data_IF_423630479842
#
_entry.id   IF_423630479842
#
_cell.length_a   1.000
_cell.length_b   1.000
_cell.length_c   1.000
_cell.angle_alpha   90.00
_cell.angle_beta   90.00
_cell.angle_gamma   90.00
#
_symmetry.space_group_name_H-M   'P 1'
#
loop_
_entity.id
_entity.type
_entity.pdbx_description
1 polymer ?
#
# COMPACT_ATOMS: atom_id res chain seq x y z
N UNK A 1 -14.31 13.34 44.68
CA UNK A 1 -13.31 12.45 44.30
C UNK A 1 -12.81 12.22 42.95
N UNK A 2 -11.97 13.16 42.43
CA UNK A 2 -11.30 13.14 41.02
C UNK A 2 -10.37 11.93 40.97
N UNK A 3 -9.84 11.62 39.57
CA UNK A 3 -8.93 10.90 39.10
C UNK A 3 -7.85 12.04 39.07
N UNK A 4 -6.75 11.49 39.27
CA UNK A 4 -5.61 12.07 38.91
C UNK A 4 -5.22 11.97 37.03
N UNK A 5 -5.05 12.86 36.80
CA UNK A 5 -4.55 13.03 35.34
C UNK A 5 -2.72 12.79 35.48
N UNK A 6 -2.35 11.79 34.50
CA UNK A 6 -1.04 11.68 34.14
C UNK A 6 -0.63 12.02 32.56
N UNK A 7 0.13 13.48 32.87
CA UNK A 7 0.18 13.93 31.61
C UNK A 7 1.70 13.37 31.09
N UNK A 8 2.04 13.19 30.04
CA UNK A 8 3.29 12.63 29.47
C UNK A 8 4.09 13.69 29.02
N UNK A 9 4.93 14.36 29.22
CA UNK A 9 6.15 15.01 29.29
C UNK A 9 6.34 14.85 27.71
N UNK A 10 6.23 15.17 26.68
CA UNK A 10 7.46 15.60 25.60
C UNK A 10 7.99 16.71 25.57
N UNK A 11 9.07 16.93 25.71
CA UNK A 11 10.37 18.07 25.73
C UNK A 11 10.52 18.30 24.27
N UNK A 12 9.90 19.27 23.48
CA UNK A 12 10.48 20.06 22.42
C UNK A 12 11.02 21.44 22.71
N UNK A 13 12.32 21.24 22.65
CA UNK A 13 12.85 22.57 22.43
C UNK A 13 12.24 23.26 21.59
N UNK A 14 12.01 25.27 22.04
CA UNK A 14 12.23 25.86 21.03
C UNK A 14 12.94 27.18 21.29
N UNK A 15 13.90 27.52 20.50
CA UNK A 15 14.52 28.71 20.06
C UNK A 15 14.02 29.57 19.11
N UNK A 16 13.14 30.53 19.35
CA UNK A 16 12.82 31.76 18.56
C UNK A 16 14.07 32.89 18.90
N UNK A 17 14.57 33.39 17.09
CA UNK A 17 15.11 34.04 16.79
C UNK A 17 14.31 35.62 15.96
N UNK A 18 13.86 36.66 15.98
CA UNK A 18 13.31 37.52 15.83
C UNK A 18 13.95 38.07 14.25
N UNK A 19 13.01 38.99 13.13
CA UNK A 19 13.58 39.34 11.55
C UNK A 19 14.48 40.57 11.81
N UNK A 20 14.98 40.56 10.52
CA UNK A 20 15.62 41.77 9.64
C UNK A 20 15.13 42.10 8.91
N UNK A 21 14.42 42.98 8.64
CA UNK A 21 13.91 43.83 6.97
C UNK A 21 14.81 44.63 6.71
N UNK A 22 15.14 44.64 5.27
CA UNK A 22 15.62 45.31 4.45
C UNK A 22 14.76 45.34 2.96
N UNK A 23 14.14 46.03 2.18
CA UNK A 23 13.76 46.71 1.01
C UNK A 23 14.09 46.19 -0.04
N UNK A 24 12.97 45.73 -1.01
CA UNK A 24 12.96 45.94 -2.51
C UNK A 24 14.04 46.14 -3.48
N UNK A 25 13.89 45.21 -4.46
CA UNK A 25 14.27 45.89 -5.98
C UNK A 25 13.43 43.98 -6.88
N UNK A 26 12.70 44.86 -7.62
CA UNK A 26 11.96 44.28 -8.17
C UNK A 26 12.72 43.62 -9.57
N UNK A 27 13.67 41.80 -9.41
CA UNK A 27 14.09 41.44 -11.02
C UNK A 27 13.27 40.74 -11.30
N UNK A 28 13.12 40.91 -12.73
CA UNK A 28 12.20 40.09 -13.32
C UNK A 28 12.47 38.52 -13.44
N UNK A 29 12.65 37.70 -13.33
CA UNK A 29 12.79 36.44 -12.98
C UNK A 29 11.81 35.75 -14.11
N UNK A 30 12.26 35.20 -14.80
CA UNK A 30 11.60 34.46 -15.74
C UNK A 30 11.20 33.54 -15.31
N UNK A 31 10.10 32.63 -14.68
CA UNK A 31 10.25 31.59 -14.50
C UNK A 31 9.80 30.63 -15.63
N UNK A 32 11.26 30.65 -16.23
CA UNK A 32 10.86 29.20 -16.66
C UNK A 32 10.65 27.80 -15.75
N UNK A 33 9.44 27.21 -16.15
CA UNK A 33 8.56 26.35 -15.49
C UNK A 33 9.70 25.15 -16.25
N UNK A 34 10.64 24.79 -16.01
CA UNK A 34 11.35 23.43 -15.49
C UNK A 34 10.29 22.69 -14.73
N UNK A 35 9.59 21.64 -15.60
CA UNK A 35 9.20 20.13 -14.99
C UNK A 35 10.04 20.04 -13.44
N UNK A 36 9.00 20.02 -12.40
CA UNK A 36 10.03 19.28 -11.23
C UNK A 36 9.86 17.54 -11.57
N UNK A 37 11.09 17.92 -12.41
CA UNK A 37 11.49 15.75 -12.71
C UNK A 37 11.67 15.58 -10.86
N UNK A 38 11.26 15.32 -10.26
CA UNK A 38 10.86 14.36 -9.02
C UNK A 38 12.24 13.66 -9.55
N UNK A 39 13.18 13.49 -8.21
CA UNK A 39 14.06 12.91 -8.46
C UNK A 39 14.06 11.68 -7.56
N UNK A 40 13.01 10.82 -7.85
CA UNK A 40 12.90 9.72 -7.38
C UNK A 40 13.91 8.80 -6.56
N UNK A 41 15.25 9.17 -6.91
CA UNK A 41 16.54 8.37 -6.00
C UNK A 41 17.01 8.91 -4.99
N UNK A 42 16.87 7.61 -4.29
CA UNK A 42 17.11 7.49 -3.25
C UNK A 42 16.24 7.27 -1.66
N UNK A 43 15.22 6.88 -1.60
CA UNK A 43 14.34 6.84 -0.66
C UNK A 43 14.81 5.66 0.33
N UNK A 44 15.28 6.09 1.43
CA UNK A 44 15.84 5.24 2.08
C UNK A 44 14.76 3.92 2.46
N UNK A 45 15.72 2.54 3.71
CA UNK A 45 14.96 1.39 3.40
C UNK A 45 14.22 2.13 4.80
N UNK A 46 13.13 1.20 4.83
CA UNK A 46 11.46 2.11 5.71
C UNK A 46 11.20 0.05 6.17
N UNK A 47 10.76 0.01 7.67
CA UNK A 47 9.68 -0.54 7.49
C UNK A 47 8.06 -0.14 8.33
N UNK A 48 7.76 -1.05 8.39
CA UNK A 48 6.18 -0.51 8.34
C UNK A 48 6.11 -1.28 9.87
N UNK A 49 5.13 0.11 11.14
CA UNK A 49 5.39 -0.65 12.60
C UNK A 49 3.71 -1.12 12.38
N UNK A 50 3.90 -2.51 12.53
CA UNK A 50 2.92 -3.67 12.75
C UNK A 50 1.78 -2.74 13.66
N UNK A 51 1.97 -2.06 14.34
CA UNK A 51 0.39 -1.79 15.03
C UNK A 51 -0.43 -0.37 14.38
N UNK A 52 0.85 0.60 14.01
CA UNK A 52 0.13 1.79 13.83
C UNK A 52 0.03 1.77 12.01
N UNK A 53 1.09 0.96 11.56
CA UNK A 53 1.30 1.12 9.93
C UNK A 53 2.34 2.67 9.30
N UNK A 54 2.38 2.60 10.13
CA UNK A 54 3.39 4.30 10.27
C UNK A 54 4.75 3.37 9.48
N UNK A 55 5.41 4.23 8.40
CA UNK A 55 6.95 4.34 7.81
C UNK A 55 8.16 4.53 9.18
N UNK A 56 8.76 3.76 9.47
CA UNK A 56 9.64 3.77 10.33
C UNK A 56 11.21 3.27 9.55
N UNK A 57 12.55 3.76 10.28
CA UNK A 57 13.41 3.15 10.45
C UNK A 57 13.93 2.05 11.42
N UNK A 58 13.12 2.48 12.17
CA UNK A 58 13.36 1.66 13.49
C UNK A 58 12.16 1.44 14.52
N UNK A 59 11.84 0.28 15.20
CA UNK A 59 10.83 0.20 15.81
C UNK A 59 11.31 -1.56 16.71
N UNK A 60 11.02 -0.88 18.00
CA UNK A 60 11.11 -2.39 19.04
C UNK A 60 9.63 -2.65 19.49
N UNK A 61 9.50 -3.62 19.78
CA UNK A 61 7.85 -4.42 20.54
C UNK A 61 8.59 -5.70 21.39
N UNK A 62 7.64 -4.73 22.62
CA UNK A 62 7.77 -5.56 23.15
C UNK A 62 6.63 -6.52 23.65
N UNK A 63 7.18 -7.96 23.32
CA UNK A 63 6.43 -9.40 23.63
C UNK A 63 6.14 -9.48 25.25
N UNK A 64 4.96 -9.93 25.42
CA UNK A 64 4.74 -9.95 26.88
C UNK A 64 4.63 -11.98 26.97
N UNK A 65 5.65 -12.28 27.09
CA UNK A 65 5.41 -13.66 27.19
C UNK A 65 5.47 -14.28 28.95
N UNK A 66 4.61 -15.46 28.64
CA UNK A 66 4.07 -16.49 29.66
C UNK A 66 5.06 -17.38 30.68
N UNK A 67 6.34 -17.44 30.40
CA UNK A 67 7.29 -18.45 30.58
C UNK A 67 8.39 -17.24 30.88
N UNK A 68 8.68 -16.68 30.34
CA UNK A 68 10.21 -15.84 30.67
C UNK A 68 10.19 -14.32 30.59
N UNK A 69 8.90 -13.45 30.96
CA UNK A 69 9.17 -12.39 31.39
C UNK A 69 8.94 -11.13 29.73
N UNK A 70 8.98 -10.12 29.68
CA UNK A 70 8.90 -9.27 28.35
C UNK A 70 10.27 -9.30 27.78
N UNK A 71 10.11 -10.05 26.48
CA UNK A 71 11.42 -9.76 25.42
C UNK A 71 10.70 -8.58 23.95
N UNK A 72 12.12 -8.23 23.71
CA UNK A 72 11.80 -7.03 22.98
C UNK A 72 12.47 -7.41 21.30
N UNK A 73 11.35 -7.67 20.34
CA UNK A 73 11.56 -7.67 19.56
C UNK A 73 12.39 -6.66 18.72
N UNK A 74 13.41 -6.37 18.03
CA UNK A 74 14.03 -5.24 17.22
C UNK A 74 13.96 -5.64 15.44
N UNK A 75 13.69 -4.34 14.79
CA UNK A 75 13.91 -4.31 13.31
C UNK A 75 15.34 -4.54 12.97
N UNK A 76 15.59 -5.44 12.15
CA UNK A 76 17.08 -5.14 11.04
C UNK A 76 17.13 -3.56 10.91
N UNK A 77 18.21 -2.76 10.76
CA UNK A 77 18.71 -1.68 10.21
C UNK A 77 18.83 -1.17 8.47
N UNK A 78 18.85 -2.62 7.89
CA UNK A 78 18.15 -2.68 6.65
C UNK A 78 18.09 -4.16 5.81
N UNK A 79 17.80 -4.46 5.02
CA UNK A 79 17.89 -5.80 4.28
C UNK A 79 18.33 -6.54 4.05
N UNK A 80 19.40 -6.36 4.83
CA UNK A 80 21.39 -7.50 3.91
C UNK A 80 21.42 -7.66 5.55
N UNK A 81 21.10 -6.56 6.66
CA UNK A 81 21.39 -7.31 8.14
C UNK A 81 20.05 -8.32 8.37
N UNK A 82 18.55 -8.31 7.63
CA UNK A 82 18.00 -9.16 7.49
C UNK A 82 18.00 -10.66 6.73
N UNK A 83 18.70 -10.37 5.86
CA UNK A 83 19.40 -11.83 5.43
C UNK A 83 20.14 -12.29 5.95
N UNK A 84 21.01 -12.01 6.93
CA UNK A 84 22.19 -12.27 7.63
C UNK A 84 21.76 -13.23 8.65
N UNK A 85 20.19 -12.35 9.28
CA UNK A 85 19.76 -13.11 10.32
C UNK A 85 18.77 -14.20 10.50
N UNK A 86 18.20 -14.11 8.50
CA UNK A 86 17.96 -15.31 8.12
C UNK A 86 18.49 -16.50 7.46
N UNK A 87 19.95 -16.18 7.01
CA UNK A 87 20.78 -17.24 7.14
C UNK A 87 21.29 -17.86 8.13
N UNK A 88 21.57 -16.92 8.75
CA UNK A 88 21.93 -17.74 10.72
C UNK A 88 20.43 -18.32 11.31
N UNK A 89 19.90 -18.48 11.25
CA UNK A 89 18.08 -19.53 11.21
C UNK A 89 17.98 -18.82 12.87
N UNK A 90 17.80 -17.93 13.23
CA UNK A 90 17.56 -17.08 14.01
C UNK A 90 16.08 -16.37 13.67
N UNK A 91 15.69 -16.19 12.46
CA UNK A 91 14.05 -15.98 12.53
C UNK A 91 13.24 -17.08 12.45
N UNK A 92 14.02 -18.36 12.43
CA UNK A 92 13.27 -19.96 12.29
C UNK A 92 13.17 -20.03 13.82
N UNK A 93 13.88 -20.19 14.48
CA UNK A 93 14.33 -20.87 15.77
C UNK A 93 13.20 -20.09 17.19
N UNK A 94 12.74 -18.91 16.38
CA UNK A 94 11.57 -18.36 17.81
C UNK A 94 10.35 -18.61 17.99
N UNK A 95 9.40 -17.76 18.66
CA UNK A 95 8.20 -18.27 18.92
C UNK A 95 7.24 -17.87 17.76
N UNK A 96 6.29 -18.49 17.31
CA UNK A 96 5.17 -18.56 16.56
C UNK A 96 4.90 -16.37 16.60
N UNK A 97 5.02 -15.69 17.49
CA UNK A 97 4.67 -14.33 17.23
C UNK A 97 6.26 -13.78 16.25
N UNK A 98 7.43 -14.27 16.85
CA UNK A 98 8.60 -14.22 16.20
C UNK A 98 8.49 -14.20 14.75
N UNK A 99 8.24 -15.39 14.40
CA UNK A 99 8.37 -15.80 12.94
C UNK A 99 7.17 -15.20 12.04
N UNK A 100 6.01 -14.44 13.09
CA UNK A 100 4.98 -13.86 12.16
C UNK A 100 5.84 -11.95 12.13
N UNK A 101 6.31 -12.02 12.90
CA UNK A 101 7.50 -10.72 12.98
C UNK A 101 8.34 -10.49 11.60
N UNK A 102 9.19 -11.45 11.77
CA UNK A 102 10.06 -11.81 10.84
C UNK A 102 9.17 -12.08 9.51
N UNK A 103 8.44 -12.54 9.46
CA UNK A 103 8.17 -12.49 8.11
C UNK A 103 7.22 -11.52 7.23
N UNK A 104 6.92 -10.57 8.60
CA UNK A 104 6.34 -9.21 8.11
C UNK A 104 7.87 -8.51 7.49
N UNK A 105 8.82 -8.36 8.21
CA UNK A 105 9.84 -7.39 8.17
C UNK A 105 10.29 -8.15 6.83
N UNK A 106 10.61 -9.39 6.12
CA UNK A 106 10.70 -9.87 5.18
C UNK A 106 9.81 -9.48 3.65
N UNK A 107 8.65 -8.86 4.31
CA UNK A 107 7.76 -8.60 2.95
C UNK A 107 7.91 -7.09 3.12
N UNK A 108 8.28 -5.76 4.02
CA UNK A 108 8.37 -4.98 3.95
C UNK A 108 10.15 -4.56 3.60
N UNK A 109 10.79 -5.88 3.30
CA UNK A 109 12.34 -5.41 2.46
C UNK A 109 12.07 -5.76 0.98
N UNK A 110 10.78 -6.71 0.80
CA UNK A 110 11.03 -7.37 -0.61
C UNK A 110 10.27 -6.20 -1.53
N UNK A 111 9.10 -5.35 -0.51
CA UNK A 111 8.22 -4.41 -1.01
C UNK A 111 9.20 -3.17 -1.26
N UNK A 112 10.06 -2.85 -0.47
CA UNK A 112 11.40 -1.72 -0.87
C UNK A 112 12.24 -2.09 -1.84
N UNK A 113 12.43 -3.62 -2.16
CA UNK A 113 13.56 -3.84 -3.38
C UNK A 113 12.47 -3.56 -4.73
N UNK A 114 11.09 -4.01 -4.88
CA UNK A 114 10.30 -4.16 -5.75
C UNK A 114 10.13 -2.46 -6.16
N UNK A 115 9.65 -1.53 -4.98
CA UNK A 115 9.99 0.13 -5.63
C UNK A 115 11.28 0.72 -5.70
N UNK A 116 12.22 -0.04 -5.48
CA UNK A 116 13.83 0.94 -5.79
C UNK A 116 14.29 -0.13 -6.93
N UNK A 117 14.03 -1.21 -7.43
CA UNK A 117 14.62 -2.08 -8.77
C UNK A 117 15.40 -1.23 -9.70
N UNK A 118 14.32 -0.32 -10.47
CA UNK A 118 14.92 0.56 -11.90
C UNK A 118 14.80 2.25 -11.33
N UNK A 119 15.79 2.67 -10.13
CA UNK A 119 15.70 3.88 -9.96
C UNK A 119 17.15 4.19 -10.94
N UNK A 120 16.81 5.15 -11.08
CA UNK A 120 17.53 6.32 -12.12
C UNK A 120 17.43 6.71 -13.51
N UNK A 121 15.95 6.50 -13.85
CA UNK A 121 15.84 6.81 -15.61
C UNK A 121 14.86 7.80 -15.37
N UNK A 122 14.79 8.52 -16.91
CA UNK A 122 14.34 9.06 -16.54
C UNK A 122 12.87 9.31 -17.16
N UNK A 123 11.76 9.36 -15.36
CA UNK A 123 10.45 8.67 -15.67
C UNK A 123 9.53 9.67 -16.45
N UNK A 124 8.89 9.25 -16.95
CA UNK A 124 7.31 9.80 -17.34
C UNK A 124 6.36 9.55 -16.31
N UNK A 125 6.08 10.42 -15.91
CA UNK A 125 4.93 10.79 -15.05
C UNK A 125 3.30 11.16 -15.54
N UNK A 126 2.68 9.76 -15.26
CA UNK A 126 1.53 10.24 -15.90
C UNK A 126 0.29 9.92 -14.47
N UNK A 127 0.57 9.28 -13.21
CA UNK A 127 -0.05 8.97 -12.57
C UNK A 127 0.24 9.27 -10.86
N UNK A 128 1.06 10.72 -11.14
CA UNK A 128 1.42 11.39 -9.77
C UNK A 128 0.28 11.91 -8.78
N UNK A 129 -0.76 12.43 -9.92
CA UNK A 129 -1.64 13.40 -9.81
C UNK A 129 -2.85 13.14 -9.72
N UNK A 130 -3.17 11.87 -9.86
CA UNK A 130 -4.36 11.01 -9.71
C UNK A 130 -4.77 10.87 -8.21
N UNK A 131 -5.86 11.35 -8.20
CA UNK A 131 -6.71 11.37 -6.32
C UNK A 131 -6.80 9.89 -6.51
N UNK A 132 -6.14 8.87 -5.73
CA UNK A 132 -5.64 7.36 -5.57
C UNK A 132 -6.70 7.25 -4.26
N UNK A 133 -6.83 8.36 -3.16
CA UNK A 133 -7.71 8.28 -2.40
C UNK A 133 -9.25 8.40 -2.55
N UNK A 134 -10.05 8.65 -3.96
CA UNK A 134 -11.38 8.91 -4.37
C UNK A 134 -11.37 8.48 -5.73
N UNK A 135 -10.47 7.45 -6.15
CA UNK A 135 -10.41 6.85 -7.59
C UNK A 135 -11.77 6.28 -7.70
N UNK A 136 -12.01 6.52 -9.49
CA UNK A 136 -13.03 6.37 -9.54
C UNK A 136 -13.12 4.49 -10.03
N UNK A 137 -14.17 3.92 -9.93
CA UNK A 137 -14.06 1.94 -9.78
C UNK A 137 -13.92 1.96 -11.32
N UNK A 138 -14.87 2.41 -12.28
CA UNK A 138 -14.13 2.52 -13.96
C UNK A 138 -12.60 2.56 -14.37
N UNK A 139 -11.82 3.63 -13.19
CA UNK A 139 -10.41 3.88 -14.00
C UNK A 139 -9.13 2.98 -13.65
N UNK A 140 -9.74 2.00 -12.49
CA UNK A 140 -8.91 0.74 -12.02
C UNK A 140 -8.99 -0.45 -13.05
N UNK A 141 -7.99 -1.42 -13.13
CA UNK A 141 -8.21 -2.37 -13.72
C UNK A 141 -9.41 -3.58 -13.28
N UNK A 142 -10.09 -3.64 -13.71
CA UNK A 142 -11.75 -4.61 -13.53
C UNK A 142 -11.15 -6.26 -14.22
N UNK A 143 -11.32 -7.15 -13.64
CA UNK A 143 -11.03 -8.24 -13.94
C UNK A 143 -12.05 -8.16 -15.36
N UNK A 144 -12.31 -7.90 -16.58
CA UNK A 144 -13.64 -8.44 -16.82
C UNK A 144 -13.79 -9.96 -18.38
N UNK A 145 -12.45 -10.34 -17.92
CA UNK A 145 -12.36 -12.11 -18.86
C UNK A 145 -12.66 -12.94 -17.88
N UNK A 146 -13.80 -12.84 -16.72
CA UNK A 146 -13.91 -13.55 -16.07
C UNK A 146 -15.09 -14.44 -16.31
N UNK A 147 -15.10 -15.19 -16.63
CA UNK A 147 -16.23 -16.10 -16.72
C UNK A 147 -16.53 -17.31 -15.63
N UNK A 148 -17.62 -16.77 -14.54
CA UNK A 148 -17.76 -17.47 -13.32
C UNK A 148 -18.00 -19.07 -13.34
N UNK A 149 -18.49 -19.01 -14.59
CA UNK A 149 -19.57 -20.72 -14.83
C UNK A 149 -18.39 -21.43 -15.46
N UNK A 150 -16.93 -21.16 -16.06
CA UNK A 150 -16.08 -21.85 -16.93
C UNK A 150 -15.13 -21.69 -16.47
N UNK A 151 -14.58 -20.86 -15.54
CA UNK A 151 -13.16 -20.47 -14.51
C UNK A 151 -13.70 -20.69 -13.38
N UNK A 152 -13.18 -21.48 -12.28
CA UNK A 152 -13.04 -21.67 -10.87
C UNK A 152 -12.62 -20.71 -10.22
N UNK A 153 -11.79 -20.25 -11.26
CA UNK A 153 -10.81 -18.78 -10.18
C UNK A 153 -10.90 -18.06 -10.14
N UNK A 154 -12.24 -17.28 -11.48
CA UNK A 154 -12.79 -16.25 -11.33
C UNK A 154 -12.48 -15.16 -10.19
N UNK A 155 -11.65 -14.44 -9.88
CA UNK A 155 -11.82 -13.27 -8.53
C UNK A 155 -11.31 -14.20 -7.52
N UNK A 156 -10.79 -15.20 -7.82
CA UNK A 156 -10.04 -16.47 -6.69
C UNK A 156 -8.38 -15.87 -7.01
N UNK A 157 -7.75 -15.21 -7.72
CA UNK A 157 -6.20 -14.06 -7.76
C UNK A 157 -6.37 -13.57 -6.29
N UNK A 158 -6.04 -14.06 -5.30
CA UNK A 158 -5.10 -14.46 -4.08
C UNK A 158 -3.96 -13.72 -5.05
N UNK A 159 -3.43 -12.63 -4.70
CA UNK A 159 -2.31 -12.33 -5.41
C UNK A 159 -1.23 -13.73 -5.31
N UNK A 160 -0.04 -12.80 -5.47
CA UNK A 160 1.11 -13.99 -5.72
C UNK A 160 1.34 -13.91 -3.87
N UNK A 161 2.69 -14.79 -3.79
CA UNK A 161 3.01 -14.83 -2.39
C UNK A 161 2.93 -14.04 -1.95
N UNK A 162 3.32 -12.46 -1.92
CA UNK A 162 3.46 -10.93 -1.82
C UNK A 162 2.09 -10.27 -1.79
N UNK A 163 0.86 -10.88 -2.11
CA UNK A 163 -0.09 -10.35 -2.50
C UNK A 163 0.02 -9.25 -3.85
N UNK A 164 0.83 -9.32 -4.69
CA UNK A 164 0.21 -8.73 -5.76
C UNK A 164 -1.05 -9.05 -6.72
N UNK A 165 -1.94 -7.87 -7.07
CA UNK A 165 -2.82 -8.69 -7.64
C UNK A 165 -2.87 -8.20 -9.12
N UNK A 166 -3.51 -8.07 -10.19
CA UNK A 166 -3.40 -7.46 -11.59
C UNK A 166 -4.79 -6.75 -11.42
N UNK A 167 -5.71 -7.11 -11.00
CA UNK A 167 -7.16 -6.45 -10.54
C UNK A 167 -7.42 -6.24 -9.55
N UNK A 168 -8.46 -4.92 -9.61
CA UNK A 168 -9.05 -4.71 -8.25
C UNK A 168 -9.86 -6.08 -7.89
N UNK A 169 -10.05 -6.81 -6.30
CA UNK A 169 -10.34 -7.62 -6.37
C UNK A 169 -11.88 -7.74 -5.74
N UNK A 170 -12.40 -8.74 -6.43
CA UNK A 170 -13.84 -9.02 -6.45
C UNK A 170 -14.12 -10.14 -5.20
N UNK A 171 -15.60 -10.23 -4.53
CA UNK A 171 -15.99 -11.19 -4.34
C UNK A 171 -16.71 -12.26 -4.08
N UNK A 172 -17.03 -13.37 -4.15
CA UNK A 172 -17.79 -14.57 -3.82
C UNK A 172 -18.86 -13.91 -4.48
N UNK A 173 -20.04 -14.32 -5.88
CA UNK A 173 -21.37 -13.78 -5.26
C UNK A 173 -21.76 -14.69 -4.32
N UNK A 174 -22.67 -13.98 -3.68
CA UNK A 174 -23.60 -14.37 -2.45
C UNK A 174 -24.81 -15.82 -3.06
N UNK A 175 -24.26 -16.59 -2.88
CA UNK A 175 -25.77 -17.90 -3.32
C UNK A 175 -27.04 -17.22 -2.97
N UNK A 176 -27.56 -16.98 -4.85
CA UNK A 176 -29.17 -16.46 -4.62
C UNK A 176 -29.20 -15.34 -5.02
N UNK A 177 -28.80 -15.04 -6.12
CA UNK A 177 -29.25 -13.08 -6.31
C UNK A 177 -30.48 -12.87 -7.21
N UNK A 178 -31.42 -13.33 -6.41
CA UNK A 178 -32.55 -12.69 -6.80
C UNK A 178 -33.45 -11.36 -5.83
N UNK A 179 -32.75 -10.74 -4.91
CA UNK A 179 -32.96 -10.16 -4.04
C UNK A 179 -32.56 -8.59 -5.02
N UNK A 180 -33.66 -8.00 -5.59
CA UNK A 180 -33.55 -6.58 -5.79
C UNK A 180 -33.35 -5.63 -4.37
N UNK A 181 -31.75 -5.50 -4.66
CA UNK A 181 -31.26 -4.75 -3.82
C UNK A 181 -31.10 -3.34 -4.54
N UNK A 182 -31.20 -2.36 -3.83
CA UNK A 182 -31.03 -0.95 -4.45
C UNK A 182 -29.46 -1.03 -4.74
N UNK A 183 -29.58 -0.91 -6.23
CA UNK A 183 -28.06 -0.60 -6.84
C UNK A 183 -27.24 0.67 -6.38
N UNK A 184 -26.81 0.48 -5.14
CA UNK A 184 -25.71 1.21 -4.55
C UNK A 184 -24.49 1.19 -5.27
N UNK A 185 -23.74 2.67 -5.72
CA UNK A 185 -22.14 2.63 -6.72
C UNK A 185 -21.64 2.34 -5.33
N UNK A 186 -20.85 1.58 -6.22
CA UNK A 186 -19.74 1.13 -5.61
C UNK A 186 -18.60 2.12 -5.96
N UNK A 187 -17.79 2.81 -4.40
CA UNK A 187 -17.22 3.86 -4.46
C UNK A 187 -15.73 4.00 -3.76
N UNK A 188 -14.99 4.58 -4.16
CA UNK A 188 -13.32 4.33 -2.97
C UNK A 188 -14.04 5.68 -2.94
N UNK A 189 -13.46 6.00 -1.68
CA UNK A 189 -13.84 7.52 -0.84
C UNK A 189 -13.26 7.47 0.40
N UNK A 190 -12.11 8.69 0.05
CA UNK A 190 -11.51 8.95 1.29
C UNK A 190 -10.75 7.15 1.31
N UNK A 191 -10.24 6.96 0.47
CA UNK A 191 -9.13 5.47 0.58
C UNK A 191 -10.23 4.43 1.33
N UNK A 192 -11.54 4.20 1.59
CA UNK A 192 -12.30 3.50 1.76
C UNK A 192 -13.26 3.07 0.79
N UNK A 193 -13.22 1.67 0.46
CA UNK A 193 -14.09 1.04 -0.63
C UNK A 193 -15.14 0.48 -0.01
N UNK A 194 -16.39 1.26 -0.44
CA UNK A 194 -18.28 1.01 0.14
C UNK A 194 -18.38 -0.07 -1.02
N UNK A 195 -18.84 -1.16 -0.84
CA UNK A 195 -19.54 -2.36 -2.10
C UNK A 195 -18.45 -2.94 -1.83
N UNK A 196 -18.76 -4.09 -2.77
CA UNK A 196 -18.41 -5.73 -3.36
C UNK A 196 -18.55 -5.61 -4.61
N UNK A 197 -17.48 -5.85 -5.04
CA UNK A 197 -17.83 -6.15 -6.84
C UNK A 197 -17.96 -7.80 -6.82
N UNK A 198 -18.77 -8.00 -7.93
CA UNK A 198 -19.05 -9.31 -8.00
C UNK A 198 -18.89 -9.17 -10.00
N UNK A 199 -17.97 -10.24 -10.39
CA UNK A 199 -18.22 -11.08 -11.86
C UNK A 199 -19.33 -11.95 -12.15
N UNK A 200 -20.13 -11.44 -13.33
CA UNK A 200 -21.53 -12.08 -13.43
C UNK A 200 -21.05 -12.78 -14.63
N UNK A 201 -21.86 -12.90 -15.46
CA UNK A 201 -21.75 -13.67 -16.92
C UNK A 201 -22.32 -12.57 -17.75
N UNK A 202 -23.31 -11.47 -17.74
CA UNK A 202 -23.33 -10.37 -18.25
C UNK A 202 -22.58 -9.05 -17.72
N UNK A 203 -21.59 -9.53 -17.11
CA UNK A 203 -20.74 -8.17 -16.42
C UNK A 203 -20.08 -8.09 -14.85
N UNK A 204 -19.67 -7.19 -14.97
CA UNK A 204 -19.29 -6.36 -13.25
C UNK A 204 -20.64 -5.98 -12.71
N UNK A 205 -21.08 -6.96 -11.56
CA UNK A 205 -22.21 -5.75 -11.11
C UNK A 205 -21.24 -5.46 -9.78
N UNK A 206 -22.01 -3.96 -8.90
CA UNK A 206 -21.85 -3.52 -7.32
C UNK A 206 -22.50 -4.15 -7.04
N UNK A 207 -22.54 -4.60 -5.33
CA UNK A 207 -23.37 -4.25 -4.91
C UNK A 207 -22.90 -3.50 -3.27
N UNK A 208 -23.59 -2.39 -3.46
CA UNK A 208 -22.90 -1.33 -2.28
C UNK A 208 -22.86 -1.56 -1.05
N UNK A 209 -24.00 -3.12 -0.77
CA UNK A 209 -23.83 -3.58 0.75
C UNK A 209 -24.88 -2.59 1.54
N UNK A 210 -24.32 -3.32 2.83
CA UNK A 210 -24.88 -2.48 4.32
C UNK A 210 -24.72 -0.67 4.42
N UNK A 211 -23.72 -0.46 3.43
CA UNK A 211 -22.52 0.04 3.82
C UNK A 211 -21.44 0.64 4.38
N UNK A 212 -20.86 -0.69 5.31
CA UNK A 212 -19.87 -0.83 5.30
C UNK A 212 -18.71 -1.25 4.22
N UNK A 213 -17.53 -0.69 4.86
CA UNK A 213 -16.23 -0.62 3.78
C UNK A 213 -16.18 -1.67 3.79
N UNK A 214 -15.36 -2.77 2.78
CA UNK A 214 -14.69 -4.17 2.76
C UNK A 214 -13.39 -3.64 1.93
N UNK A 215 -12.99 -2.82 1.83
CA UNK A 215 -11.55 -2.85 1.63
C UNK A 215 -10.57 -0.77 2.41
N UNK A 216 -9.16 -0.85 3.17
CA UNK A 216 -8.62 0.21 2.57
C UNK A 216 -7.46 0.27 2.40
N UNK A 217 -7.54 1.85 1.57
CA UNK A 217 -6.16 1.97 0.57
C UNK A 217 -5.66 2.37 2.35
N UNK A 218 -4.12 1.97 2.36
CA UNK A 218 -3.21 2.39 3.88
C UNK A 218 -2.30 3.27 3.14
N UNK A 219 -1.65 2.64 1.92
CA UNK A 219 -0.53 4.01 1.20
C UNK A 219 -0.80 3.48 -0.60
N UNK A 220 -0.15 4.96 -0.78
CA UNK A 220 0.37 4.60 -2.26
C UNK A 220 1.61 5.06 -2.16
N UNK A 221 2.21 4.17 -3.13
CA UNK A 221 3.73 4.94 -3.81
C UNK A 221 4.06 4.55 -5.09
N UNK A 222 4.96 5.57 -5.27
CA UNK A 222 5.44 5.64 -6.52
C UNK A 222 6.66 5.48 -7.22
N UNK A 223 6.99 4.37 -7.96
CA UNK A 223 8.43 3.96 -8.68
C UNK A 223 7.70 3.65 -10.00
N UNK A 224 8.93 3.03 -10.83
CA UNK A 224 8.87 2.46 -12.09
C UNK A 224 9.39 1.14 -11.84
N UNK A 225 8.04 0.40 -11.66
CA UNK A 225 8.52 -1.05 -11.12
C UNK A 225 8.92 -2.13 -11.83
N UNK A 226 8.67 -1.92 -13.50
CA UNK A 226 9.16 -3.10 -14.43
C UNK A 226 10.18 -2.31 -15.58
N UNK A 227 10.54 -1.07 -15.28
CA UNK A 227 11.82 -0.61 -15.61
C UNK A 227 11.22 -0.31 -17.02
N UNK A 228 9.77 0.31 -17.29
CA UNK A 228 9.40 1.04 -18.85
C UNK A 228 9.63 1.88 -18.99
N UNK A 229 10.07 2.78 -17.89
CA UNK A 229 10.45 4.49 -18.37
C UNK A 229 8.93 5.07 -18.11
N UNK A 230 7.98 4.57 -17.11
CA UNK A 230 7.07 5.27 -16.56
C UNK A 230 6.70 5.06 -15.51
N UNK A 231 6.14 5.69 -14.95
CA UNK A 231 5.78 6.39 -13.08
C UNK A 231 4.50 4.94 -13.02
N UNK A 232 4.93 3.91 -12.48
CA UNK A 232 3.63 3.63 -11.83
C UNK A 232 3.32 3.75 -10.12
N UNK A 233 1.63 3.59 -9.57
CA UNK A 233 1.23 3.58 -8.60
C UNK A 233 1.13 2.03 -7.96
N UNK A 234 1.58 2.28 -6.76
CA UNK A 234 1.33 1.09 -6.17
C UNK A 234 0.64 1.71 -5.09
N UNK A 235 -0.81 0.93 -5.29
CA UNK A 235 -1.75 0.47 -4.35
C UNK A 235 -1.78 -0.53 -3.63
N UNK A 236 -1.41 0.08 -2.02
CA UNK A 236 -1.59 -1.17 -1.08
C UNK A 236 -2.92 -0.80 -0.33
N UNK A 237 -4.12 -2.23 -0.25
CA UNK A 237 -5.15 -2.05 0.06
C UNK A 237 -5.15 -3.39 1.90
N UNK A 238 -5.82 -2.46 2.73
CA UNK A 238 -5.79 -3.60 4.26
C UNK A 238 -7.65 -4.52 3.64
N UNK A 239 -8.21 -5.68 3.44
CA UNK A 239 -9.29 -6.18 3.65
C UNK A 239 -10.09 -6.03 5.23
N UNK A 240 -11.18 -5.24 4.65
CA UNK A 240 -11.95 -5.00 6.18
C UNK A 240 -12.85 -6.21 6.48
N UNK A 241 -13.57 -6.60 7.98
CA UNK A 241 -14.52 -7.17 7.92
C UNK A 241 -14.22 -8.35 8.44
N UNK A 242 -15.57 -9.45 8.89
CA UNK A 242 -15.27 -10.52 9.62
C UNK A 242 -14.43 -11.40 8.59
N UNK A 243 -13.41 -11.90 8.66
CA UNK A 243 -12.70 -13.32 8.68
C UNK A 243 -11.34 -12.66 7.56
N UNK A 244 -11.75 -11.50 7.16
CA UNK A 244 -10.60 -10.97 6.66
C UNK A 244 -9.33 -11.22 6.60
N UNK A 245 -8.89 -11.82 5.01
CA UNK A 245 -7.39 -11.54 5.17
C UNK A 245 -6.56 -10.40 5.98
N UNK A 246 -5.51 -11.10 6.54
CA UNK A 246 -4.88 -9.98 7.14
C UNK A 246 -3.79 -9.44 6.82
N UNK A 247 -3.70 -9.89 5.03
CA UNK A 247 -2.12 -9.26 4.64
C UNK A 247 -2.44 -8.66 3.32
N UNK A 248 -2.10 -7.48 3.46
CA UNK A 248 -2.34 -6.23 2.03
C UNK A 248 -2.10 -6.79 0.86
N UNK A 249 -2.93 -6.55 0.19
CA UNK A 249 -3.21 -6.73 -1.21
C UNK A 249 -2.78 -5.54 -2.05
N UNK A 250 -2.02 -5.44 -2.95
CA UNK A 250 -0.84 -4.86 -3.69
C UNK A 250 -0.92 -5.01 -5.18
N UNK A 251 -1.70 -3.91 -5.62
CA UNK A 251 -2.37 -3.29 -6.74
C UNK A 251 -1.23 -2.26 -7.55
N UNK A 252 -0.66 -2.68 -8.28
CA UNK A 252 0.00 -1.65 -9.30
C UNK A 252 -0.61 -1.18 -10.37
N UNK A 253 -0.46 -0.19 -10.22
CA UNK A 253 -0.89 0.58 -11.67
C UNK A 253 -0.04 1.40 -12.74
N UNK A 254 -0.03 1.68 -13.68
CA UNK A 254 0.77 2.12 -15.23
C UNK A 254 -0.57 2.72 -16.03
N UNK A 255 -0.28 4.00 -16.51
CA UNK A 255 -0.57 4.24 -17.57
C UNK A 255 0.42 5.34 -18.97
N UNK A 256 -0.04 5.22 -20.00
CA UNK A 256 1.21 5.86 -20.71
C UNK A 256 0.37 7.17 -20.91
N UNK A 257 -0.43 7.54 -20.72
CA UNK A 257 -1.32 9.01 -20.64
C UNK A 257 -2.40 9.49 -20.02
N UNK A 258 -2.66 10.52 -20.11
CA UNK A 258 -3.81 11.29 -18.72
C UNK A 258 -4.82 10.80 -19.27
N UNK A 259 -5.40 10.09 -20.73
CA UNK A 259 -6.81 10.19 -21.19
C UNK A 259 -6.84 8.70 -20.75
N UNK A 260 -6.40 7.73 -20.82
CA UNK A 260 -5.46 5.82 -20.62
C UNK A 260 -6.37 5.30 -19.75
N UNK A 261 -7.35 4.69 -19.18
CA UNK A 261 -7.66 4.05 -18.25
C UNK A 261 -5.84 3.52 -17.57
N UNK A 262 -6.42 2.69 -15.79
CA UNK A 262 -5.20 2.33 -15.47
C UNK A 262 -4.87 0.58 -15.53
N UNK A 263 -4.34 0.52 -15.96
CA UNK A 263 -3.57 -1.02 -16.54
C UNK A 263 -2.83 -1.77 -15.15
N UNK A 264 -2.82 -2.63 -14.81
CA UNK A 264 -1.15 -3.26 -14.22
C UNK A 264 0.11 -3.50 -15.20
N UNK A 265 0.76 -3.09 -14.50
CA UNK A 265 2.47 -2.89 -15.44
C UNK A 265 2.59 -4.69 -15.41
N UNK A 266 3.44 -4.83 -16.81
CA UNK A 266 3.75 -5.96 -16.87
C UNK A 266 5.17 -6.28 -15.88
N UNK A 267 5.34 -7.41 -15.42
CA UNK A 267 6.33 -7.31 -13.96
C UNK A 267 6.94 -8.63 -14.72
N UNK A 268 7.50 -8.23 -15.52
CA UNK A 268 8.15 -9.83 -16.18
C UNK A 268 9.83 -9.26 -16.59
N UNK A 269 10.66 -10.17 -15.76
CA UNK A 269 10.43 -11.26 -15.12
C UNK A 269 10.19 -10.49 -13.30
N UNK A 270 9.27 -11.77 -13.12
CA UNK A 270 8.46 -11.41 -11.77
C UNK A 270 9.82 -10.93 -10.70
N UNK A 271 9.36 -9.78 -9.90
CA UNK A 271 10.54 -9.85 -8.50
C UNK A 271 11.36 -11.05 -7.80
N UNK A 272 12.24 -10.63 -8.15
CA UNK A 272 13.30 -12.29 -7.37
C UNK A 272 12.49 -12.61 -6.06
N UNK A 273 12.99 -13.44 -5.70
CA UNK A 273 12.45 -14.49 -4.76
C UNK A 273 12.91 -14.48 -3.28
#
# INVERSE_FOLDING_TARGET
>A
MTPPDIEAHVLSGRRQVKPCYYRLAPLLAYFALAPAHAQYADQPVYFTEPLSGQRASEYAIELATTTQGRHEFVVPRDCAELEQILHDGQADRGRVIDRRLWHKVREDCWFHQLLTRHNGSAIQDHVSTYDFMNARIEDLPIGTDCNPSVDDDCGRHGGNRHGIIPYFPFALPPGDHTADLPQAECALRDGLFYGQLYALPDGIRCDGGDGQPSLRLIAVDLADINGDGFLDAVLRFIPLGPGAARAPLILPLTRTSDDEPFRAPDLSPAPLN
#
